data_IF_444673301022
#
_entry.id   IF_444673301022
#
_cell.length_a   1.000
_cell.length_b   1.000
_cell.length_c   1.000
_cell.angle_alpha   90.00
_cell.angle_beta   90.00
_cell.angle_gamma   90.00
#
_symmetry.space_group_name_H-M   'P 1'
#
loop_
_entity.id
_entity.type
_entity.pdbx_description
1 polymer ?
#
# COMPACT_ATOMS: atom_id res chain seq x y z
N UNK A 1 9.33 1.76 -10.09
CA UNK A 1 9.43 0.48 -10.17
C UNK A 1 9.88 -0.20 -10.84
N UNK A 2 9.06 -0.16 -11.95
CA UNK A 2 9.03 -0.95 -13.36
C UNK A 2 10.50 -0.40 -14.33
N UNK A 3 10.85 0.68 -14.37
CA UNK A 3 11.99 1.72 -14.66
C UNK A 3 12.98 0.43 -14.05
N UNK A 4 13.40 0.98 -12.78
CA UNK A 4 14.66 0.14 -11.99
C UNK A 4 14.71 -1.10 -12.70
N UNK A 5 13.63 -1.91 -12.70
CA UNK A 5 13.54 -3.76 -12.89
C UNK A 5 14.16 -3.77 -14.28
N UNK A 6 13.59 -2.74 -15.55
CA UNK A 6 14.08 -2.92 -16.78
C UNK A 6 15.95 -2.44 -16.98
N UNK A 7 15.86 -1.33 -16.48
CA UNK A 7 17.45 -0.98 -16.64
C UNK A 7 18.40 -1.92 -16.05
N UNK A 8 17.66 -2.83 -14.90
CA UNK A 8 18.63 -4.00 -14.11
C UNK A 8 19.32 -4.74 -15.30
N UNK A 9 17.86 -5.23 -16.31
CA UNK A 9 18.06 -6.11 -17.16
C UNK A 9 19.10 -5.50 -18.55
N UNK A 10 18.95 -4.10 -18.64
CA UNK A 10 19.36 -3.28 -19.80
C UNK A 10 21.17 -3.38 -19.72
N UNK A 11 21.36 -3.13 -18.03
CA UNK A 11 22.62 -3.17 -17.60
C UNK A 11 23.10 -4.19 -16.95
N UNK A 12 22.56 -5.62 -17.49
CA UNK A 12 23.40 -6.82 -17.35
C UNK A 12 23.31 -7.36 -15.73
N UNK A 13 22.62 -6.31 -14.95
CA UNK A 13 22.70 -7.03 -13.32
C UNK A 13 22.12 -8.43 -13.53
N UNK A 14 21.05 -8.24 -13.99
CA UNK A 14 19.53 -9.45 -14.05
C UNK A 14 19.84 -9.88 -15.78
N UNK A 15 20.10 -11.37 -15.80
CA UNK A 15 19.62 -11.89 -16.95
C UNK A 15 18.07 -12.86 -17.20
N UNK A 16 18.06 -12.50 -18.19
CA UNK A 16 16.27 -13.55 -18.40
C UNK A 16 16.98 -14.62 -19.71
N UNK A 17 16.67 -15.93 -19.03
CA UNK A 17 16.85 -16.72 -20.22
C UNK A 17 15.25 -17.42 -20.60
N UNK A 18 15.50 -18.22 -21.39
CA UNK A 18 15.68 -17.78 -22.68
C UNK A 18 15.89 -15.94 -23.09
N UNK A 19 16.78 -15.58 -23.52
CA UNK A 19 17.12 -14.35 -24.29
C UNK A 19 15.97 -13.60 -25.34
N UNK A 20 14.88 -14.68 -25.55
CA UNK A 20 13.84 -13.72 -26.57
C UNK A 20 12.77 -13.28 -25.63
N UNK A 21 12.60 -13.70 -24.43
CA UNK A 21 11.81 -13.17 -23.74
C UNK A 21 12.16 -11.79 -23.31
N UNK A 22 13.23 -11.56 -23.26
CA UNK A 22 13.36 -9.70 -23.31
C UNK A 22 12.72 -8.99 -23.59
N UNK A 23 12.66 -9.15 -24.53
CA UNK A 23 11.74 -8.40 -25.83
C UNK A 23 9.98 -8.00 -25.00
N UNK A 24 9.68 -9.05 -24.87
CA UNK A 24 8.32 -9.39 -23.69
C UNK A 24 8.46 -8.60 -22.64
N UNK A 25 9.23 -8.65 -21.35
CA UNK A 25 9.62 -7.97 -20.70
C UNK A 25 10.02 -6.28 -20.64
N UNK A 26 10.54 -6.10 -21.63
CA UNK A 26 10.48 -4.55 -22.39
C UNK A 26 9.31 -4.26 -22.23
N UNK A 27 8.41 -4.61 -22.91
CA UNK A 27 7.49 -4.52 -23.62
C UNK A 27 5.92 -3.97 -22.82
N UNK A 28 6.26 -4.89 -21.81
CA UNK A 28 4.91 -4.38 -20.95
C UNK A 28 5.76 -3.47 -19.33
N UNK A 29 7.35 -3.40 -18.94
CA UNK A 29 7.67 -2.63 -18.19
C UNK A 29 7.55 -1.00 -18.74
N UNK A 30 7.65 -1.33 -20.27
CA UNK A 30 8.36 0.49 -20.71
C UNK A 30 6.91 1.12 -21.19
N UNK A 31 5.93 0.27 -20.73
CA UNK A 31 4.51 0.48 -21.02
C UNK A 31 3.48 0.26 -19.54
N UNK A 32 4.14 0.02 -18.35
CA UNK A 32 2.69 0.01 -17.55
C UNK A 32 2.74 1.34 -16.95
N UNK A 33 1.12 0.67 -16.31
CA UNK A 33 0.19 1.37 -15.99
C UNK A 33 -0.01 1.71 -14.30
N UNK A 34 -0.60 2.45 -13.56
CA UNK A 34 -0.55 2.20 -12.28
C UNK A 34 -1.48 1.05 -11.85
N UNK A 35 -1.04 0.41 -11.03
CA UNK A 35 -1.95 -1.18 -10.00
C UNK A 35 -2.62 -0.46 -9.19
N UNK A 36 -4.10 -0.84 -9.30
CA UNK A 36 -5.05 -0.75 -8.19
C UNK A 36 -4.34 -2.28 -7.05
N UNK A 37 -4.03 -1.86 -6.24
CA UNK A 37 -3.47 -2.97 -5.27
C UNK A 37 -4.67 -3.44 -4.51
N UNK A 38 -5.52 -2.46 -3.97
CA UNK A 38 -6.70 -2.87 -3.33
C UNK A 38 -7.68 -3.98 -4.31
N UNK A 39 -8.25 -4.67 -2.95
CA UNK A 39 -9.31 -5.17 -3.91
C UNK A 39 -10.95 -5.75 -2.55
N UNK A 40 -11.85 -5.60 -3.14
CA UNK A 40 -12.93 -5.87 -2.20
C UNK A 40 -13.82 -7.08 -1.98
N UNK A 41 -12.59 -7.95 -1.53
CA UNK A 41 -12.52 -9.28 -1.09
C UNK A 41 -12.54 -9.88 0.26
N UNK A 42 -13.07 -11.03 0.87
CA UNK A 42 -13.45 -11.25 2.53
C UNK A 42 -12.39 -11.90 2.42
N UNK A 43 -11.31 -12.46 1.63
CA UNK A 43 -10.57 -13.40 2.02
C UNK A 43 -9.24 -12.83 1.52
N UNK A 44 -7.86 -12.68 2.89
CA UNK A 44 -6.84 -11.91 2.05
C UNK A 44 -6.37 -11.03 3.16
N UNK A 45 -4.93 -10.50 2.80
CA UNK A 45 -4.54 -9.64 3.64
C UNK A 45 -4.98 -8.31 3.66
N UNK A 46 -5.35 -7.82 4.62
CA UNK A 46 -6.05 -6.77 5.29
C UNK A 46 -4.92 -5.30 5.06
N UNK A 47 -5.27 -4.35 4.58
CA UNK A 47 -4.25 -3.27 3.91
C UNK A 47 -3.92 -2.31 5.27
N UNK A 48 -2.72 -2.37 5.55
CA UNK A 48 -2.55 -1.57 7.18
C UNK A 48 -2.76 0.07 6.56
N UNK A 49 -3.23 0.25 6.50
CA UNK A 49 -4.28 1.43 5.88
C UNK A 49 -5.52 2.27 7.33
N UNK A 50 -5.56 3.37 7.94
CA UNK A 50 -6.49 3.32 9.19
C UNK A 50 -6.90 5.04 8.79
N UNK A 51 -7.96 5.26 8.86
CA UNK A 51 -8.63 6.59 9.03
C UNK A 51 -9.53 6.74 9.96
N UNK A 52 -9.71 7.99 10.22
CA UNK A 52 -10.04 8.98 11.10
C UNK A 52 -11.56 8.93 11.08
N UNK A 53 -12.37 8.40 11.93
CA UNK A 53 -13.32 8.44 12.21
C UNK A 53 -14.34 10.29 12.22
N UNK A 54 -15.01 10.52 11.39
CA UNK A 54 -15.50 11.80 11.30
C UNK A 54 -16.34 12.20 12.49
N UNK A 55 -15.90 13.24 13.41
CA UNK A 55 -16.38 13.46 14.44
C UNK A 55 -15.32 13.51 15.89
N UNK A 56 -14.82 12.83 15.44
CA UNK A 56 -13.28 12.81 16.46
C UNK A 56 -12.45 13.77 17.12
N UNK A 57 -12.06 14.46 18.03
CA UNK A 57 -11.79 15.31 18.54
C UNK A 57 -10.13 15.52 17.19
N UNK A 58 -10.13 16.63 16.49
CA UNK A 58 -9.01 17.28 15.57
C UNK A 58 -9.26 17.00 14.47
N UNK A 59 -10.73 16.10 14.26
CA UNK A 59 -11.05 15.65 12.87
C UNK A 59 -12.24 17.07 12.18
N UNK A 60 -12.44 17.95 13.10
CA UNK A 60 -13.43 18.97 12.77
C UNK A 60 -12.78 19.45 11.83
N UNK A 61 -13.53 19.26 10.22
CA UNK A 61 -13.40 19.83 9.08
C UNK A 61 -12.15 19.09 8.06
N UNK A 62 -12.20 17.88 8.82
CA UNK A 62 -10.68 17.25 8.12
C UNK A 62 -11.19 15.96 8.06
N UNK A 63 -12.29 15.54 6.97
CA UNK A 63 -12.94 14.14 7.06
C UNK A 63 -12.43 13.31 6.34
N UNK A 64 -11.34 13.31 6.00
CA UNK A 64 -10.84 11.97 5.23
C UNK A 64 -9.04 11.57 5.13
N UNK A 65 -8.45 11.98 6.27
CA UNK A 65 -7.36 11.24 7.15
C UNK A 65 -6.46 10.17 6.75
N UNK A 66 -5.74 9.94 6.17
CA UNK A 66 -5.36 8.00 6.19
C UNK A 66 -4.12 7.83 6.82
N UNK A 67 -3.70 6.62 7.81
CA UNK A 67 -2.63 6.88 8.45
C UNK A 67 -2.36 5.48 7.76
N UNK A 68 -1.28 5.58 7.35
CA UNK A 68 -0.46 3.76 7.06
C UNK A 68 0.70 3.52 8.35
N UNK A 69 0.39 2.25 9.18
CA UNK A 69 1.28 1.91 9.98
C UNK A 69 0.85 0.20 10.22
N UNK A 70 1.86 -0.42 10.39
CA UNK A 70 1.65 -1.83 10.70
C UNK A 70 0.37 -2.67 12.33
N UNK A 71 0.74 -1.40 13.01
CA UNK A 71 -0.60 -1.58 14.08
C UNK A 71 -1.25 -0.32 14.24
N UNK A 72 -2.49 -0.65 14.99
CA UNK A 72 -3.30 0.58 15.42
C UNK A 72 -2.93 1.62 16.31
N UNK A 73 -2.07 1.45 17.10
CA UNK A 73 -1.13 2.02 18.13
C UNK A 73 0.24 2.43 17.33
N UNK A 74 0.48 2.38 16.42
CA UNK A 74 1.43 2.84 15.82
C UNK A 74 0.94 4.18 14.85
N UNK A 75 -0.51 3.73 14.33
CA UNK A 75 -1.27 4.95 13.11
C UNK A 75 -1.52 5.87 14.28
N UNK A 76 -1.63 5.50 15.30
CA UNK A 76 -2.12 6.50 16.52
C UNK A 76 -1.40 7.09 16.73
N UNK A 77 -0.21 6.77 17.22
CA UNK A 77 1.19 8.12 17.49
C UNK A 77 1.04 8.88 16.12
N UNK A 78 1.04 8.38 14.79
CA UNK A 78 1.82 8.98 13.80
C UNK A 78 0.64 10.36 13.75
N UNK A 79 -1.02 9.91 14.24
CA UNK A 79 -1.95 10.53 14.03
C UNK A 79 -2.25 11.93 15.20
N UNK A 80 -1.58 11.22 16.40
CA UNK A 80 -1.50 12.59 17.18
C UNK A 80 -0.07 13.54 16.94
N UNK A 81 0.56 12.81 16.51
CA UNK A 81 1.94 13.59 16.34
C UNK A 81 1.37 14.82 15.13
N UNK A 82 0.50 14.19 14.35
CA UNK A 82 0.27 15.18 12.89
C UNK A 82 -1.02 16.28 13.30
N UNK A 83 -1.67 16.01 14.53
CA UNK A 83 -2.57 16.33 14.59
C UNK A 83 -2.78 17.07 16.07
N UNK A 84 -2.05 16.63 16.97
CA UNK A 84 -1.73 17.56 18.11
C UNK A 84 -2.83 17.67 19.25
N UNK A 85 -3.54 16.24 18.74
CA UNK A 85 -4.26 15.64 19.55
C UNK A 85 -4.13 14.15 20.45
N UNK A 86 -4.93 13.70 21.51
CA UNK A 86 -5.16 12.61 22.19
C UNK A 86 -6.08 11.87 21.59
N UNK A 87 -5.73 10.64 20.89
CA UNK A 87 -6.40 9.69 20.08
C UNK A 87 -6.94 8.62 20.92
N UNK A 88 -8.33 8.16 21.01
CA UNK A 88 -8.21 6.86 20.88
C UNK A 88 -8.11 5.79 20.27
N UNK A 89 -7.87 4.37 20.29
CA UNK A 89 -7.83 3.82 19.39
C UNK A 89 -9.01 2.90 18.16
N UNK A 90 -10.03 3.49 19.21
CA UNK A 90 -11.13 3.59 18.73
C UNK A 90 -12.00 4.26 17.45
N UNK A 91 -10.97 5.71 17.57
CA UNK A 91 -11.27 6.72 16.96
C UNK A 91 -10.77 5.88 15.17
N UNK A 92 -9.70 5.25 15.30
CA UNK A 92 -8.92 5.03 14.11
C UNK A 92 -9.71 3.69 13.62
N UNK A 93 -10.49 3.97 12.27
CA UNK A 93 -10.94 2.79 11.73
C UNK A 93 -9.86 1.88 10.45
N UNK A 94 -9.93 1.00 10.64
CA UNK A 94 -8.65 0.17 9.43
C UNK A 94 -9.61 0.15 8.08
N UNK A 95 -8.71 0.04 7.16
CA UNK A 95 -9.26 -0.15 5.68
C UNK A 95 -9.82 -1.82 5.59
N UNK A 96 -11.51 -1.88 5.12
CA UNK A 96 -12.13 -3.38 5.05
C UNK A 96 -11.60 -3.43 3.84
N UNK A 97 -10.65 -3.13 2.69
CA UNK A 97 -10.53 -3.67 1.70
C UNK A 97 -8.73 -4.68 2.24
N UNK A 98 -8.53 -5.43 0.87
CA UNK A 98 -7.65 -6.69 1.52
C UNK A 98 -6.72 -6.30 -0.12
N UNK A 99 -5.31 -6.80 0.50
CA UNK A 99 -4.36 -6.54 -0.82
C UNK A 99 -4.53 -7.48 -1.89
N UNK A 100 -4.12 -7.01 -3.34
CA UNK A 100 -4.46 -8.20 -4.14
C UNK A 100 -3.31 -9.60 -4.02
N UNK A 101 -3.90 -10.48 -4.17
CA UNK A 101 -3.17 -11.60 -4.34
C UNK A 101 -1.97 -11.90 -5.39
N UNK A 102 -1.69 -11.08 -6.55
CA UNK A 102 -0.17 -10.81 -7.10
C UNK A 102 0.78 -10.37 -6.17
N UNK A 103 0.20 -8.94 -5.37
CA UNK A 103 1.45 -7.94 -4.54
C UNK A 103 1.94 -9.19 -3.33
N UNK A 104 1.09 -10.07 -2.93
CA UNK A 104 1.25 -11.26 -1.81
C UNK A 104 2.19 -12.12 -2.94
N UNK A 105 1.96 -12.32 -3.88
CA UNK A 105 2.66 -13.47 -4.76
C UNK A 105 4.76 -12.78 -4.93
N UNK A 106 4.59 -11.48 -5.22
CA UNK A 106 5.58 -10.52 -5.68
C UNK A 106 6.62 -10.65 -4.54
N UNK A 107 5.90 -10.54 -3.36
CA UNK A 107 6.98 -10.77 -2.01
C UNK A 107 7.44 -11.54 -1.83
N UNK A 108 7.07 -13.19 -2.00
CA UNK A 108 7.78 -14.50 -1.90
C UNK A 108 9.49 -14.41 -1.97
N UNK A 109 9.83 -13.84 -2.51
CA UNK A 109 11.23 -14.25 -2.75
C UNK A 109 11.79 -13.37 -1.27
N UNK A 110 11.11 -12.34 -0.89
CA UNK A 110 11.72 -11.90 0.48
C UNK A 110 11.17 -12.47 1.36
N UNK A 111 10.28 -12.81 1.94
CA UNK A 111 9.25 -13.58 2.69
C UNK A 111 10.09 -15.11 3.04
N UNK A 112 10.25 -15.49 2.12
CA UNK A 112 10.64 -17.05 1.85
C UNK A 112 12.06 -17.03 2.12
N UNK A 113 13.08 -16.08 1.87
CA UNK A 113 14.56 -16.18 1.54
C UNK A 113 15.00 -15.06 2.89
N UNK A 114 14.28 -14.34 3.67
CA UNK A 114 14.91 -13.32 4.45
C UNK A 114 14.23 -13.43 5.59
N UNK A 115 15.06 -13.84 6.45
CA UNK A 115 14.93 -14.12 7.69
C UNK A 115 14.28 -12.92 8.41
N UNK A 116 12.87 -12.85 9.22
CA UNK A 116 12.38 -11.64 9.70
C UNK A 116 13.24 -10.87 10.94
N UNK A 117 14.66 -11.61 11.50
CA UNK A 117 15.62 -11.09 12.18
C UNK A 117 16.72 -10.40 11.81
N UNK A 118 17.23 -10.21 10.44
CA UNK A 118 17.98 -9.43 9.73
C UNK A 118 17.80 -7.89 8.75
N UNK A 119 16.50 -7.23 9.50
CA UNK A 119 16.09 -5.74 9.26
C UNK A 119 16.15 -5.63 10.61
N UNK A 120 17.16 -4.89 11.02
CA UNK A 120 17.56 -4.29 12.29
C UNK A 120 17.00 -3.51 12.51
N UNK A 121 15.58 -2.76 11.66
CA UNK A 121 14.93 -1.56 11.71
C UNK A 121 13.36 -2.01 11.01
N UNK A 122 12.75 -3.22 11.24
CA UNK A 122 11.33 -3.80 11.22
C UNK A 122 10.62 -4.22 12.41
N UNK A 123 10.18 -4.53 13.26
CA UNK A 123 9.53 -4.94 14.06
C UNK A 123 8.47 -5.74 13.41
N UNK A 124 8.56 -7.11 13.35
CA UNK A 124 6.62 -8.29 13.03
C UNK A 124 6.43 -7.73 11.38
N UNK A 125 6.74 -7.66 10.35
CA UNK A 125 6.30 -7.30 9.31
C UNK A 125 7.00 -6.90 7.79
N UNK A 126 7.45 -7.87 7.28
CA UNK A 126 8.03 -7.55 5.66
C UNK A 126 6.98 -6.88 5.11
N UNK A 127 5.58 -7.50 5.12
CA UNK A 127 4.45 -6.88 4.25
C UNK A 127 4.18 -5.99 4.24
N UNK A 128 4.12 -5.34 5.92
CA UNK A 128 4.02 -3.89 5.88
C UNK A 128 4.60 -3.03 6.21
N UNK A 129 5.90 -3.18 5.67
CA UNK A 129 7.35 -2.24 5.20
C UNK A 129 6.94 -2.26 3.95
N UNK A 130 6.76 -3.19 3.25
CA UNK A 130 6.61 -3.25 1.68
C UNK A 130 5.25 -2.34 1.06
N UNK A 131 4.10 -2.50 2.30
CA UNK A 131 3.21 -1.78 1.51
C UNK A 131 3.48 -0.15 2.28
N UNK A 132 3.73 0.37 3.68
CA UNK A 132 4.31 1.47 4.19
C UNK A 132 5.80 2.74 2.81
N UNK A 133 6.20 1.55 2.55
CA UNK A 133 7.01 2.22 1.68
C UNK A 133 6.23 2.45 0.43
N UNK A 134 5.39 2.14 -0.36
CA UNK A 134 4.84 2.22 -1.28
C UNK A 134 3.95 3.31 -1.32
N UNK A 135 2.88 2.76 -0.18
CA UNK A 135 2.33 4.52 0.12
C UNK A 135 3.27 5.71 0.35
N UNK A 136 4.12 5.26 1.60
CA UNK A 136 4.93 6.83 1.77
C UNK A 136 5.47 7.24 0.74
N UNK A 137 6.17 6.60 -0.27
CA UNK A 137 6.86 7.06 -1.71
C UNK A 137 6.08 7.86 -2.95
N UNK A 138 4.75 7.22 -2.76
CA UNK A 138 3.96 7.82 -3.70
C UNK A 138 2.60 8.69 -3.29
N UNK A 139 2.27 8.23 -1.52
CA UNK A 139 0.96 8.56 -1.66
C UNK A 139 1.15 9.64 -0.53
N UNK A 140 1.77 10.81 -1.05
CA UNK A 140 1.74 12.07 -0.05
C UNK A 140 0.40 12.04 0.40
N UNK A 141 0.39 13.00 1.70
CA UNK A 141 -1.09 13.36 2.27
C UNK A 141 -2.51 13.79 1.25
N UNK A 142 -2.02 13.88 0.08
CA UNK A 142 -2.86 14.54 -0.61
C UNK A 142 -3.59 13.16 -1.64
N UNK A 143 -2.78 12.39 -1.77
CA UNK A 143 -3.28 11.38 -3.11
C UNK A 143 -4.26 9.85 -2.02
N UNK A 144 -3.86 10.20 -0.82
CA UNK A 144 -4.91 8.99 -0.22
C UNK A 144 -6.55 9.16 -0.35
N UNK A 145 -6.55 10.76 -0.27
CA UNK A 145 -8.12 11.44 -0.70
C UNK A 145 -8.55 11.25 -1.63
N UNK A 146 -7.32 10.88 -3.17
CA UNK A 146 -7.62 10.51 -4.61
C UNK A 146 -8.39 9.06 -4.41
N UNK A 147 -7.59 8.16 -4.18
CA UNK A 147 -7.93 6.56 -4.12
C UNK A 147 -9.25 6.46 -3.63
N UNK A 148 -9.65 7.24 -1.81
CA UNK A 148 -11.09 7.35 -1.91
C UNK A 148 -11.93 8.18 -2.36
N UNK A 149 -11.50 9.15 -2.92
CA UNK A 149 -12.51 10.14 -3.54
C UNK A 149 -13.08 9.04 -4.97
N UNK A 150 -12.40 7.85 -5.74
CA UNK A 150 -13.31 7.13 -6.61
C UNK A 150 -14.05 6.31 -6.36
N UNK A 151 -14.23 6.29 -4.61
CA UNK A 151 -15.75 5.64 -3.94
C UNK A 151 -16.96 6.53 -4.39
N UNK A 152 -17.16 7.68 -4.71
CA UNK A 152 -17.66 8.63 -4.74
C UNK A 152 -18.29 9.08 -5.90
N UNK A 153 -17.85 8.30 -6.72
CA UNK A 153 -18.36 8.81 -8.33
C UNK A 153 -18.65 7.37 -9.26
N UNK A 154 -18.80 6.37 -8.80
CA UNK A 154 -19.57 5.77 -9.29
C UNK A 154 -21.12 5.72 -9.44
N UNK A 155 -21.83 5.85 -10.49
CA UNK A 155 -23.33 5.49 -10.45
C UNK A 155 -22.93 4.05 -10.50
N UNK A 156 -24.10 4.48 -9.41
CA UNK A 156 -24.97 2.96 -8.73
C UNK A 156 -25.74 2.08 -9.57
N UNK A 157 -24.95 0.97 -10.45
CA UNK A 157 -25.78 -0.12 -11.43
C UNK A 157 -26.68 -0.17 -10.69
N UNK A 158 -28.12 -0.17 -10.79
CA UNK A 158 -28.87 -0.60 -10.28
C UNK A 158 -29.45 -2.10 -10.92
N UNK A 159 -29.11 -3.02 -10.82
CA UNK A 159 -29.53 -4.61 -11.09
C UNK A 159 -30.79 -4.61 -10.60
N UNK A 160 -31.96 -4.88 -11.87
CA UNK A 160 -33.29 -5.39 -11.90
C UNK A 160 -32.86 -6.44 -12.66
#
# INVERSE_FOLDING_TARGET
>A
MAKRAADNVRNGVMTIEPKSHAHTWFFFLDNIQDWCVSRQLWWGHRIPAYRLKPGTAGAIGMSDQWFVAPSVEEARKKAETELGCNLQNDDLEQDVDVLDTWFSSGLLPLSAFVSCRDITVAPFGCWCAAANAYYADRVGPMQATMMASRRISAPAIHLM
#
